data_IF_100183698950
#
_entry.id   IF_100183698950
#
_cell.length_a   1.000
_cell.length_b   1.000
_cell.length_c   1.000
_cell.angle_alpha   90.00
_cell.angle_beta   90.00
_cell.angle_gamma   90.00
#
_symmetry.space_group_name_H-M   'P 1'
#
loop_
_entity.id
_entity.type
_entity.pdbx_description
1 polymer ?
#
# COMPACT_ATOMS: atom_id res chain seq x y z
N UNK A 1 23.38 19.73 30.49
CA UNK A 1 23.46 19.01 28.86
C UNK A 1 23.00 16.96 29.27
N UNK A 2 21.63 17.08 28.20
CA UNK A 2 21.37 15.25 28.61
C UNK A 2 19.72 16.13 27.84
N UNK A 3 19.31 16.78 27.02
CA UNK A 3 18.25 17.33 26.21
C UNK A 3 18.77 16.82 24.51
N UNK A 4 18.78 15.66 24.49
CA UNK A 4 18.87 15.73 22.80
C UNK A 4 18.45 13.97 22.81
N UNK A 5 18.49 13.08 23.33
CA UNK A 5 18.28 11.93 22.99
C UNK A 5 16.54 11.49 22.46
N UNK A 6 15.83 12.04 23.29
CA UNK A 6 14.17 11.57 23.24
C UNK A 6 13.53 12.30 22.24
N UNK A 7 14.09 13.63 21.65
CA UNK A 7 13.48 14.23 20.32
C UNK A 7 13.92 13.64 19.19
N UNK A 8 15.08 13.01 18.82
CA UNK A 8 15.41 12.05 17.77
C UNK A 8 14.45 10.37 18.00
N UNK A 9 13.93 10.05 18.91
CA UNK A 9 12.76 8.74 18.55
C UNK A 9 11.54 8.99 18.51
N UNK A 10 11.13 10.41 18.09
CA UNK A 10 9.45 11.11 17.94
C UNK A 10 10.00 10.84 16.73
N UNK A 11 10.38 10.85 15.88
CA UNK A 11 10.72 10.98 13.95
C UNK A 11 10.68 9.91 13.39
N UNK A 12 10.49 8.80 14.11
CA UNK A 12 10.73 7.39 13.20
C UNK A 12 9.36 6.65 14.01
N UNK A 13 8.37 6.71 14.65
CA UNK A 13 7.27 6.08 14.43
C UNK A 13 6.90 6.14 12.92
N UNK A 14 7.44 4.75 11.86
CA UNK A 14 7.00 4.22 10.49
C UNK A 14 5.98 3.55 11.50
N UNK A 15 4.79 4.02 11.68
CA UNK A 15 3.37 3.53 12.04
C UNK A 15 3.20 2.05 11.10
N UNK A 16 2.80 1.20 11.48
CA UNK A 16 2.95 -0.34 10.24
C UNK A 16 1.94 0.37 9.21
N UNK A 17 1.98 0.26 7.70
CA UNK A 17 1.40 0.67 6.61
C UNK A 17 -0.30 -0.06 6.99
N UNK A 18 -1.17 0.32 6.86
CA UNK A 18 -2.09 -0.70 6.99
C UNK A 18 -2.55 -1.48 5.80
N UNK A 19 -2.55 -2.62 6.07
CA UNK A 19 -2.55 -3.37 4.80
C UNK A 19 -4.15 -3.56 3.78
N UNK A 20 -4.09 -3.93 2.46
CA UNK A 20 -5.74 -3.84 2.01
C UNK A 20 -5.44 -4.81 1.12
N UNK A 21 -5.80 -5.99 1.36
CA UNK A 21 -5.80 -7.05 0.31
C UNK A 21 -7.05 -6.78 -0.95
N UNK A 22 -6.27 -7.15 -2.08
CA UNK A 22 -7.02 -6.59 -3.08
C UNK A 22 -7.72 -8.08 -3.29
N UNK A 23 -9.15 -8.27 -3.93
CA UNK A 23 -9.48 -9.35 -4.21
C UNK A 23 -10.89 -8.67 -5.26
N UNK A 24 -12.11 -9.50 -5.64
CA UNK A 24 -12.52 -8.73 -6.88
C UNK A 24 -13.75 -7.56 -6.81
N UNK A 25 -13.62 -6.96 -5.93
CA UNK A 25 -14.32 -5.73 -5.60
C UNK A 25 -14.22 -4.90 -6.80
N UNK A 26 -15.29 -4.18 -7.07
CA UNK A 26 -15.77 -3.17 -8.11
C UNK A 26 -14.33 -2.21 -7.72
N UNK A 27 -13.32 -1.77 -8.85
CA UNK A 27 -11.79 -1.33 -8.47
C UNK A 27 -12.42 0.28 -7.79
N UNK A 28 -13.16 0.41 -8.41
CA UNK A 28 -13.37 2.11 -7.87
C UNK A 28 -13.99 2.45 -6.32
N UNK A 29 -14.42 1.27 -6.25
CA UNK A 29 -15.53 1.30 -4.51
C UNK A 29 -13.73 0.41 -3.56
N UNK A 30 -13.02 -0.38 -4.29
CA UNK A 30 -11.42 -0.53 -3.47
C UNK A 30 -10.75 0.83 -3.34
N UNK A 31 -10.90 1.24 -4.32
CA UNK A 31 -9.93 2.84 -4.14
C UNK A 31 -10.62 3.65 -2.93
N UNK A 32 -11.87 4.00 -2.95
CA UNK A 32 -12.03 4.37 -2.14
C UNK A 32 -12.18 4.03 -0.20
N UNK A 33 -12.05 3.00 -0.28
CA UNK A 33 -11.79 2.36 0.50
C UNK A 33 -10.35 2.26 1.15
N UNK A 34 -9.48 2.09 0.15
CA UNK A 34 -7.64 2.50 0.50
C UNK A 34 -7.52 4.17 0.43
N UNK A 35 -8.48 5.18 -0.20
CA UNK A 35 -8.29 6.84 0.04
C UNK A 35 -8.57 6.52 1.50
N UNK A 36 -9.46 5.98 1.97
CA UNK A 36 -9.92 6.35 3.48
C UNK A 36 -8.81 6.06 4.25
N UNK A 37 -8.34 4.91 4.04
CA UNK A 37 -6.89 4.19 4.84
C UNK A 37 -6.04 5.22 4.87
N UNK A 38 -5.56 5.69 3.56
CA UNK A 38 -4.07 6.62 3.43
C UNK A 38 -4.27 8.01 3.95
N UNK A 39 -5.72 8.30 3.80
CA UNK A 39 -6.32 9.59 4.61
C UNK A 39 -5.70 9.77 6.27
N UNK A 40 -6.35 8.41 6.58
CA UNK A 40 -6.50 8.52 7.85
C UNK A 40 -4.90 8.18 8.25
N UNK A 41 -4.28 7.25 7.64
CA UNK A 41 -3.27 6.10 8.57
C UNK A 41 -1.68 7.16 8.08
N UNK A 42 -1.90 7.64 6.54
CA UNK A 42 -0.60 8.85 6.28
C UNK A 42 0.10 7.65 4.88
N UNK A 43 -0.40 6.04 5.16
CA UNK A 43 -0.05 5.10 4.44
C UNK A 43 -1.14 4.27 4.09
N UNK A 44 -0.66 3.52 2.90
CA UNK A 44 -1.72 2.14 2.50
C UNK A 44 -0.59 1.47 1.76
N UNK A 45 -0.40 -0.16 1.76
CA UNK A 45 0.08 -1.67 1.43
C UNK A 45 -1.20 -2.25 0.63
N UNK A 46 -0.64 -2.31 -0.56
CA UNK A 46 -2.31 -3.33 -1.41
C UNK A 46 -1.35 -4.07 -1.62
N UNK A 47 -1.82 -5.38 -1.08
CA UNK A 47 -1.26 -6.89 -1.30
C UNK A 47 -2.26 -7.42 -2.36
N UNK A 48 -1.82 -7.97 -3.62
CA UNK A 48 -2.76 -8.71 -4.21
C UNK A 48 -1.93 -10.09 -5.00
N UNK A 49 -2.67 -11.03 -5.77
CA UNK A 49 -1.96 -12.54 -6.00
C UNK A 49 -2.96 -12.78 -7.26
N UNK A 50 -2.06 -13.06 -8.15
CA UNK A 50 -2.40 -13.63 -9.40
C UNK A 50 -3.06 -12.71 -10.18
N UNK A 51 -4.46 -13.62 -10.84
CA UNK A 51 -5.33 -12.37 -11.13
C UNK A 51 -5.80 -11.19 -10.76
N UNK A 52 -6.06 -11.12 -9.69
CA UNK A 52 -6.09 -10.01 -8.54
C UNK A 52 -4.83 -8.56 -8.86
N UNK A 53 -3.49 -8.85 -9.58
CA UNK A 53 -2.92 -8.31 -9.88
C UNK A 53 -2.92 -6.82 -10.50
N UNK A 54 -3.67 -7.02 -11.69
CA UNK A 54 -4.26 -5.72 -12.35
C UNK A 54 -5.27 -4.91 -11.69
N UNK A 55 -6.10 -5.44 -11.07
CA UNK A 55 -6.88 -4.54 -10.04
C UNK A 55 -5.76 -3.69 -9.08
N UNK A 56 -5.28 -4.28 -8.42
CA UNK A 56 -4.13 -3.40 -7.39
C UNK A 56 -3.04 -2.13 -7.96
N UNK A 57 -2.79 -2.56 -8.96
CA UNK A 57 -2.26 -2.07 -10.30
C UNK A 57 -3.28 -0.73 -10.55
N UNK A 58 -4.10 -0.89 -11.05
CA UNK A 58 -5.34 0.17 -11.28
C UNK A 58 -5.81 1.05 -10.35
N UNK A 59 -5.88 0.63 -8.90
CA UNK A 59 -6.22 1.11 -7.90
C UNK A 59 -4.82 2.23 -7.09
N UNK A 60 -3.74 1.47 -7.16
CA UNK A 60 -2.68 2.33 -7.52
C UNK A 60 -2.90 3.62 -7.93
N UNK A 61 -2.70 3.36 -10.00
CA UNK A 61 -2.90 4.58 -10.44
C UNK A 61 -4.00 5.31 -10.17
N UNK A 62 -5.29 4.86 -9.73
CA UNK A 62 -6.56 5.53 -9.28
C UNK A 62 -6.44 6.60 -8.35
N UNK A 63 -5.61 6.08 -7.31
CA UNK A 63 -5.19 6.78 -6.42
C UNK A 63 -4.35 7.77 -6.00
N UNK A 64 -3.30 7.72 -7.01
CA UNK A 64 -1.70 8.51 -7.47
C UNK A 64 -2.63 9.74 -8.13
N UNK A 65 -2.82 8.92 -9.60
CA UNK A 65 -2.90 10.02 -10.52
C UNK A 65 -4.35 10.36 -10.30
N UNK A 66 -5.53 10.34 -9.39
CA UNK A 66 -6.62 10.65 -9.88
C UNK A 66 -7.31 11.62 -8.29
N UNK A 67 -7.25 10.70 -7.12
CA UNK A 67 -8.03 11.03 -6.22
C UNK A 67 -7.14 11.60 -4.55
N UNK A 68 -5.36 11.19 -4.66
CA UNK A 68 -5.05 12.27 -3.75
C UNK A 68 -4.02 12.41 -4.88
N UNK A 69 -3.65 13.18 -6.43
CA UNK A 69 -3.13 13.90 -6.87
C UNK A 69 -2.07 14.95 -6.14
N UNK A 70 -0.73 14.71 -6.29
CA UNK A 70 0.23 15.36 -5.98
C UNK A 70 0.44 15.19 -4.03
N UNK A 71 -0.34 14.48 -3.27
CA UNK A 71 -0.86 13.92 -1.99
C UNK A 71 -0.15 12.78 -1.46
N UNK A 72 -0.02 11.66 -2.48
CA UNK A 72 0.82 10.83 -2.38
C UNK A 72 1.92 10.28 -3.22
N UNK A 73 2.45 9.40 -2.95
CA UNK A 73 3.45 8.68 -4.00
C UNK A 73 3.39 7.49 -3.99
N UNK A 74 3.68 6.13 -4.62
CA UNK A 74 4.55 5.11 -4.67
C UNK A 74 5.67 5.25 -4.08
N UNK A 75 6.07 4.61 -3.19
CA UNK A 75 7.16 4.27 -2.18
C UNK A 75 7.70 3.47 -2.87
N UNK A 76 7.26 2.02 -2.77
CA UNK A 76 7.52 1.10 -3.60
C UNK A 76 6.48 -0.25 -4.37
N UNK A 77 6.88 -1.11 -5.34
CA UNK A 77 6.53 -1.90 -5.63
C UNK A 77 7.25 -3.38 -5.62
N UNK A 78 6.60 -4.30 -4.72
CA UNK A 78 7.31 -5.76 -5.13
C UNK A 78 6.71 -6.11 -5.21
N UNK A 79 7.60 -7.31 -6.40
CA UNK A 79 6.95 -8.51 -7.49
C UNK A 79 7.53 -9.79 -7.33
N UNK A 80 6.83 -10.53 -6.43
CA UNK A 80 7.24 -12.15 -6.05
C UNK A 80 6.35 -13.01 -6.58
N UNK A 81 6.90 -14.23 -6.10
CA UNK A 81 6.03 -15.40 -6.01
C UNK A 81 6.20 -15.83 -4.74
N UNK A 82 4.72 -16.78 -4.22
CA UNK A 82 4.37 -17.59 -3.57
C UNK A 82 4.01 -18.71 -4.34
N UNK A 83 4.22 -20.05 -2.99
CA UNK A 83 4.45 -21.60 -3.69
C UNK A 83 2.86 -22.25 -2.66
N UNK A 84 1.58 -21.83 -3.76
CA UNK A 84 0.63 -22.59 -3.34
C UNK A 84 0.75 -24.07 -2.86
N UNK A 85 1.00 -24.58 -1.88
CA UNK A 85 0.87 -25.85 -1.12
C UNK A 85 1.77 -26.75 -2.00
N UNK A 86 2.88 -26.07 -2.72
CA UNK A 86 4.12 -26.92 -2.98
C UNK A 86 3.50 -27.31 -4.79
N UNK A 87 2.27 -26.98 -5.48
CA UNK A 87 1.80 -27.40 -6.17
C UNK A 87 1.67 -26.29 -7.40
N UNK A 88 1.98 -25.18 -7.19
CA UNK A 88 1.87 -23.76 -8.58
C UNK A 88 2.37 -22.84 -7.47
N UNK A 89 3.47 -22.21 -8.43
CA UNK A 89 3.94 -20.54 -8.13
C UNK A 89 2.84 -19.48 -8.69
N UNK A 90 2.42 -18.72 -7.87
CA UNK A 90 1.77 -17.56 -7.93
C UNK A 90 2.25 -16.66 -7.77
N UNK A 91 2.06 -15.52 -8.74
CA UNK A 91 2.77 -14.06 -8.90
C UNK A 91 2.00 -13.31 -7.57
N UNK A 92 2.51 -12.72 -6.75
CA UNK A 92 2.24 -12.01 -6.07
C UNK A 92 3.19 -9.78 -5.65
N UNK A 93 1.93 -9.41 -5.56
CA UNK A 93 2.17 -7.60 -5.66
C UNK A 93 2.14 -6.93 -4.60
N UNK A 94 3.30 -6.30 -4.03
CA UNK A 94 2.84 -5.45 -2.59
C UNK A 94 3.22 -4.25 -3.80
N UNK A 95 2.33 -2.95 -2.96
CA UNK A 95 2.56 -1.74 -3.26
C UNK A 95 2.34 -1.07 -2.17
N UNK A 96 3.67 -0.27 -1.80
CA UNK A 96 3.35 0.49 -0.71
C UNK A 96 3.02 2.09 -1.49
N UNK A 97 2.21 2.86 -0.60
CA UNK A 97 1.25 4.47 -0.85
C UNK A 97 1.50 5.06 0.28
N UNK A 98 2.33 6.31 -0.05
CA UNK A 98 2.60 7.03 1.03
C UNK A 98 1.63 8.25 0.56
N UNK A 99 1.64 9.23 2.12
CA UNK A 99 1.19 10.25 1.76
C UNK A 99 2.29 11.32 2.11
N UNK A 100 3.03 12.36 0.86
CA UNK A 100 3.54 13.31 0.97
C UNK A 100 3.52 14.00 1.98
#
# INVERSE_FOLDING_TARGET
>A
MGETTEELRVAEKRTEPYIYHVRNEPVMQAALDVFTIINKHGKGMLLAKGGSIPSAVAIANILVEKMLNRVCTIEHILLDSENEFGKRMISTIEILIVKN
#
